data_IF_477248679046
#
_entry.id   IF_477248679046
#
_cell.length_a   1.000
_cell.length_b   1.000
_cell.length_c   1.000
_cell.angle_alpha   90.00
_cell.angle_beta   90.00
_cell.angle_gamma   90.00
#
_symmetry.space_group_name_H-M   'P 1'
#
loop_
_entity.id
_entity.type
_entity.pdbx_description
1 polymer ?
#
# COMPACT_ATOMS: atom_id res chain seq x y z
N UNK A 1 8.46 25.37 -11.60
CA UNK A 1 9.13 24.43 -11.53
C UNK A 1 8.84 22.79 -11.09
N UNK A 2 9.64 21.67 -11.86
CA UNK A 2 9.14 20.61 -11.51
C UNK A 2 10.24 20.07 -10.29
N UNK A 3 9.51 19.55 -9.42
CA UNK A 3 10.33 19.05 -7.60
C UNK A 3 11.12 18.15 -8.10
N UNK A 4 12.19 17.85 -8.15
CA UNK A 4 13.43 16.79 -8.05
C UNK A 4 13.09 16.17 -7.48
N UNK A 5 12.78 14.25 -7.68
CA UNK A 5 12.39 13.48 -6.47
C UNK A 5 13.64 12.15 -6.95
N UNK A 6 14.92 12.69 -8.02
CA UNK A 6 15.85 10.98 -7.67
C UNK A 6 16.49 10.88 -6.50
N UNK A 7 16.93 11.44 -5.18
CA UNK A 7 16.58 10.94 -3.54
C UNK A 7 16.17 10.21 -3.61
N UNK A 8 14.56 10.41 -3.59
CA UNK A 8 13.70 9.76 -2.92
C UNK A 8 13.70 7.86 -3.62
N UNK A 9 13.81 8.41 -5.30
CA UNK A 9 14.29 6.83 -5.89
C UNK A 9 14.89 6.18 -5.10
N UNK A 10 16.35 6.48 -5.52
CA UNK A 10 17.33 6.21 -5.04
C UNK A 10 17.27 5.43 -3.52
N UNK A 11 16.33 5.98 -2.71
CA UNK A 11 16.23 5.58 -1.32
C UNK A 11 15.30 4.22 -1.71
N UNK A 12 14.51 4.31 -2.17
CA UNK A 12 13.06 3.35 -2.93
C UNK A 12 13.76 2.35 -3.29
N UNK A 13 14.75 2.20 -3.99
CA UNK A 13 15.35 1.14 -4.83
C UNK A 13 15.59 -0.36 -4.34
N UNK A 14 15.89 -0.51 -2.82
CA UNK A 14 15.77 -1.78 -2.14
C UNK A 14 14.79 -2.26 -1.27
N UNK A 15 13.90 -1.33 -1.44
CA UNK A 15 12.30 -1.41 -1.59
C UNK A 15 11.60 -2.04 -2.26
N UNK A 16 12.16 -1.83 -3.54
CA UNK A 16 11.55 -1.85 -4.74
C UNK A 16 11.66 -3.27 -5.03
N UNK A 17 13.00 -3.67 -4.84
CA UNK A 17 13.52 -5.59 -5.24
C UNK A 17 12.35 -6.29 -4.54
N UNK A 18 12.68 -5.89 -3.13
CA UNK A 18 11.12 -6.79 -1.85
C UNK A 18 9.91 -6.87 -2.62
N UNK A 19 9.73 -5.45 -2.80
CA UNK A 19 8.52 -5.64 -3.36
C UNK A 19 8.17 -6.35 -4.75
N UNK A 20 8.90 -6.50 -5.46
CA UNK A 20 8.89 -7.12 -7.09
C UNK A 20 9.05 -8.67 -6.16
N UNK A 21 9.67 -9.12 -5.57
CA UNK A 21 9.79 -10.57 -5.11
C UNK A 21 8.37 -10.48 -4.46
N UNK A 22 7.93 -9.86 -3.90
CA UNK A 22 6.65 -10.01 -2.61
C UNK A 22 5.27 -10.52 -4.08
N UNK A 23 5.44 -9.27 -5.06
CA UNK A 23 3.87 -9.89 -6.12
C UNK A 23 4.81 -11.01 -7.03
N UNK A 24 5.92 -11.03 -7.18
CA UNK A 24 5.88 -12.59 -8.19
C UNK A 24 5.31 -13.93 -7.68
N UNK A 25 5.50 -13.39 -5.93
CA UNK A 25 5.03 -14.92 -5.26
C UNK A 25 3.57 -15.22 -4.64
N UNK A 26 2.59 -14.00 -4.45
CA UNK A 26 1.33 -13.15 -4.25
C UNK A 26 0.23 -14.32 -4.94
N UNK A 27 0.58 -14.60 -6.16
CA UNK A 27 -0.48 -15.41 -7.56
C UNK A 27 0.20 -16.82 -7.14
N UNK A 28 1.00 -17.03 -6.54
CA UNK A 28 2.01 -18.59 -6.97
C UNK A 28 1.93 -19.21 -5.78
N UNK A 29 1.33 -18.50 -4.06
CA UNK A 29 1.62 -19.78 -3.30
C UNK A 29 0.49 -19.63 -2.47
N UNK A 30 0.28 -20.12 -1.85
CA UNK A 30 -1.03 -20.20 -0.51
C UNK A 30 -0.67 -19.23 0.39
N UNK A 31 -1.47 -17.92 0.49
CA UNK A 31 -0.47 -17.06 1.04
C UNK A 31 -0.67 -16.96 2.84
N UNK A 32 -2.02 -17.95 3.08
CA UNK A 32 -2.23 -18.07 4.68
C UNK A 32 -1.18 -19.43 5.38
N UNK A 33 -0.86 -19.70 4.36
CA UNK A 33 0.30 -21.36 5.02
C UNK A 33 1.63 -20.94 4.29
N UNK A 34 1.79 -20.18 3.30
CA UNK A 34 3.61 -20.02 2.95
C UNK A 34 4.16 -19.26 3.78
N UNK A 35 5.02 -19.72 4.80
CA UNK A 35 5.78 -18.73 5.59
C UNK A 35 6.81 -17.77 5.08
N UNK A 36 7.08 -18.98 3.96
CA UNK A 36 8.55 -17.71 3.03
C UNK A 36 7.40 -16.07 2.62
N UNK A 37 6.30 -16.29 2.05
CA UNK A 37 5.66 -15.43 1.48
C UNK A 37 5.07 -14.48 2.97
N UNK A 38 4.74 -14.80 3.81
CA UNK A 38 4.32 -14.12 5.02
C UNK A 38 5.48 -13.47 5.68
N UNK A 39 6.82 -13.97 5.86
CA UNK A 39 8.21 -13.50 6.44
C UNK A 39 8.63 -12.48 5.28
N UNK A 40 8.52 -12.58 4.25
CA UNK A 40 8.62 -11.58 3.04
C UNK A 40 8.12 -10.36 3.10
N UNK A 41 6.27 -10.37 3.45
CA UNK A 41 5.65 -9.42 3.28
C UNK A 41 5.45 -8.58 4.92
N UNK A 42 5.50 -9.20 5.69
CA UNK A 42 5.64 -8.84 7.28
C UNK A 42 7.11 -7.67 7.21
N UNK A 43 8.10 -8.03 6.35
CA UNK A 43 9.53 -7.39 6.48
C UNK A 43 8.92 -6.45 5.72
N UNK A 44 8.65 -6.41 4.54
CA UNK A 44 8.34 -5.30 3.61
C UNK A 44 7.19 -4.46 4.20
N UNK A 45 5.95 -4.63 4.29
CA UNK A 45 5.10 -3.86 5.23
C UNK A 45 5.10 -3.47 6.24
N UNK A 46 6.67 -3.97 6.98
CA UNK A 46 6.85 -3.83 8.78
C UNK A 46 5.23 -4.30 9.86
N UNK A 47 4.59 -5.21 9.15
CA UNK A 47 3.53 -6.08 9.73
C UNK A 47 4.48 -6.97 11.14
N UNK A 48 4.79 -6.24 12.34
CA UNK A 48 5.43 -6.41 13.03
C UNK A 48 4.36 -6.58 14.83
N UNK A 49 4.89 -7.25 15.95
CA UNK A 49 4.14 -7.07 17.24
C UNK A 49 3.01 -7.54 17.37
N UNK A 50 2.51 -8.67 16.38
CA UNK A 50 0.93 -9.00 16.46
C UNK A 50 1.09 -10.22 16.86
N UNK A 51 -0.13 -10.83 17.88
CA UNK A 51 -0.79 -11.82 18.33
C UNK A 51 -0.89 -12.84 16.92
N UNK A 52 -0.50 -14.23 16.94
CA UNK A 52 -0.63 -15.32 16.57
C UNK A 52 -1.92 -15.77 15.67
N UNK A 53 -3.32 -15.53 16.46
CA UNK A 53 -4.50 -15.14 15.93
C UNK A 53 -4.56 -14.21 14.93
N UNK A 54 -3.97 -13.08 15.32
CA UNK A 54 -4.06 -11.78 14.47
C UNK A 54 -3.54 -11.79 12.83
N UNK A 55 -2.25 -13.05 13.09
CA UNK A 55 -1.63 -13.55 11.67
C UNK A 55 -2.41 -13.97 10.81
N UNK A 56 -3.06 -15.13 11.50
CA UNK A 56 -3.82 -16.07 11.25
C UNK A 56 -4.95 -15.39 10.33
N UNK A 57 -6.00 -14.92 10.93
CA UNK A 57 -7.25 -14.08 10.67
C UNK A 57 -6.51 -13.23 9.12
N UNK A 58 -5.96 -12.34 9.77
CA UNK A 58 -5.22 -11.87 7.97
C UNK A 58 -4.97 -12.29 7.51
N UNK A 59 -4.06 -13.01 7.86
CA UNK A 59 -3.43 -13.82 5.53
C UNK A 59 -4.74 -14.97 5.46
N UNK A 60 -5.37 -15.53 5.96
CA UNK A 60 -6.46 -15.90 5.90
C UNK A 60 -7.67 -15.29 4.82
N UNK A 61 -7.54 -14.25 5.42
CA UNK A 61 -8.76 -13.52 4.79
C UNK A 61 -7.79 -12.75 3.15
N UNK A 62 -6.60 -12.22 3.37
CA UNK A 62 -5.63 -12.16 2.12
C UNK A 62 -5.71 -13.35 0.94
N UNK A 63 -6.00 -15.00 2.10
CA UNK A 63 -6.32 -15.70 0.29
C UNK A 63 -7.14 -15.47 0.13
N UNK A 64 -8.34 -15.70 1.00
CA UNK A 64 -9.49 -15.66 0.75
C UNK A 64 -9.58 -14.79 -0.94
N UNK A 65 -9.31 -13.49 -0.77
CA UNK A 65 -9.82 -12.75 -1.04
C UNK A 65 -8.63 -12.95 -3.02
N UNK A 66 -7.57 -13.81 -3.00
CA UNK A 66 -6.74 -13.68 -4.00
C UNK A 66 -7.83 -13.82 -5.10
N UNK A 67 -7.51 -13.11 -6.33
CA UNK A 67 -8.09 -13.22 -7.23
C UNK A 67 -8.99 -12.92 -7.41
N UNK A 68 -9.70 -11.89 -6.49
CA UNK A 68 -10.89 -10.74 -6.48
C UNK A 68 -10.07 -9.29 -6.53
N UNK A 69 -11.05 -8.42 -6.78
CA UNK A 69 -10.80 -6.95 -6.87
C UNK A 69 -11.47 -6.23 -5.53
N UNK A 70 -10.75 -6.81 -4.17
CA UNK A 70 -11.41 -6.46 -2.87
C UNK A 70 -11.47 -5.16 -2.85
N UNK A 71 -12.10 -4.28 -2.14
CA UNK A 71 -12.84 -2.75 -1.64
C UNK A 71 -11.49 -2.26 -0.38
N UNK A 72 -10.92 -1.28 -0.44
CA UNK A 72 -10.55 -0.52 1.05
C UNK A 72 -11.40 -0.87 2.04
N UNK A 73 -12.69 -0.36 1.75
CA UNK A 73 -13.89 -0.57 3.17
C UNK A 73 -14.16 -1.96 2.93
N UNK A 74 -14.68 -2.66 2.13
CA UNK A 74 -14.24 -3.73 2.37
C UNK A 74 -13.59 -4.50 3.10
N UNK A 75 -12.50 -4.39 3.29
CA UNK A 75 -11.13 -5.24 3.40
C UNK A 75 -11.33 -5.17 5.19
N UNK A 76 -11.08 -3.60 4.84
CA UNK A 76 -11.59 -2.77 6.23
C UNK A 76 -12.43 -3.19 7.35
N UNK A 77 -13.68 -3.29 6.73
CA UNK A 77 -14.93 -3.87 7.70
C UNK A 77 -14.06 -5.30 8.51
N UNK A 78 -13.67 -5.87 7.10
CA UNK A 78 -13.61 -7.21 7.74
C UNK A 78 -12.48 -8.03 8.32
N UNK A 79 -11.31 -7.35 8.81
CA UNK A 79 -10.54 -6.57 9.51
C UNK A 79 -10.75 -6.52 10.66
N UNK A 80 -11.76 -5.41 10.92
CA UNK A 80 -12.21 -4.95 11.74
C UNK A 80 -13.24 -6.02 12.61
N UNK A 81 -14.11 -6.56 12.07
CA UNK A 81 -15.14 -7.83 12.39
C UNK A 81 -14.15 -9.03 12.79
N UNK A 82 -13.14 -9.28 12.34
CA UNK A 82 -12.12 -10.75 13.25
C UNK A 82 -11.35 -10.27 13.61
N UNK A 83 -10.89 -9.24 14.05
CA UNK A 83 -9.57 -8.93 14.48
C UNK A 83 -9.95 -7.76 15.99
N UNK A 84 -11.06 -7.04 16.26
CA UNK A 84 -11.94 -6.07 16.57
C UNK A 84 -11.40 -4.82 16.61
N UNK A 85 -10.25 -4.86 16.09
CA UNK A 85 -9.20 -3.74 15.48
C UNK A 85 -9.48 -2.52 14.51
N UNK A 86 -9.31 -1.37 14.07
CA UNK A 86 -9.39 -0.54 13.51
C UNK A 86 -7.71 -0.22 12.67
N UNK A 87 -7.86 -0.97 11.67
CA UNK A 87 -6.44 -0.67 10.67
C UNK A 87 -6.46 -0.53 9.47
N UNK A 88 -6.60 0.71 9.47
CA UNK A 88 -6.73 1.12 8.02
C UNK A 88 -5.27 0.99 7.02
N UNK A 89 -3.99 1.25 7.54
CA UNK A 89 -2.92 0.90 6.99
C UNK A 89 -2.82 -0.20 6.64
N UNK A 90 -2.88 -1.52 7.10
CA UNK A 90 -3.15 -2.49 6.74
C UNK A 90 -3.78 -3.45 6.19
N UNK A 91 -5.37 -2.88 6.12
CA UNK A 91 -6.46 -3.14 4.98
C UNK A 91 -5.80 -2.77 3.81
N UNK A 92 -4.96 -1.50 3.84
CA UNK A 92 -5.09 -0.93 1.97
C UNK A 92 -3.53 -1.68 2.02
N UNK A 93 -2.80 -2.36 2.64
CA UNK A 93 -1.42 -3.55 2.11
C UNK A 93 -1.70 -4.50 1.46
N UNK A 94 -3.27 -4.93 2.29
CA UNK A 94 -3.80 -6.05 1.65
C UNK A 94 -3.78 -5.91 0.10
N UNK A 95 -5.38 -4.72 0.06
CA UNK A 95 -5.27 -4.00 -1.00
C UNK A 95 -4.52 -4.14 -2.19
N UNK A 96 -3.59 -3.32 -2.02
CA UNK A 96 -2.73 -2.94 -2.90
C UNK A 96 -1.60 -3.92 -3.37
N UNK A 97 -1.61 -5.08 -2.31
CA UNK A 97 -0.99 -6.56 -2.92
C UNK A 97 -1.48 -7.15 -3.84
N UNK A 98 -3.01 -7.06 -3.56
CA UNK A 98 -3.99 -7.94 -4.71
C UNK A 98 -4.06 -7.47 -5.97
N UNK A 99 -4.34 -6.33 -5.30
CA UNK A 99 -4.34 -4.98 -6.44
C UNK A 99 -3.35 -3.80 -7.05
N UNK A 100 -2.33 -3.53 -7.58
CA UNK A 100 -1.27 -2.64 -7.90
C UNK A 100 -2.19 -1.67 -8.05
N UNK A 101 -3.17 -1.85 -9.02
CA UNK A 101 -3.77 -0.29 -8.76
C UNK A 101 -4.33 0.18 -7.78
N UNK A 102 -4.66 -0.01 -7.02
CA UNK A 102 -4.84 0.89 -5.46
C UNK A 102 -3.38 1.32 -4.64
N UNK A 103 -3.85 2.42 -3.62
CA UNK A 103 -2.50 3.18 -3.16
C UNK A 103 -2.46 2.19 -1.91
N UNK A 104 -1.38 2.68 -1.25
CA UNK A 104 -1.37 2.57 0.38
C UNK A 104 -1.32 3.57 1.44
N UNK A 105 -2.45 3.10 2.33
CA UNK A 105 -2.73 4.10 3.64
C UNK A 105 -0.92 4.06 4.29
N UNK A 106 -0.17 5.14 4.18
CA UNK A 106 0.47 5.28 5.49
C UNK A 106 1.22 6.67 5.60
N UNK A 107 1.45 6.62 7.07
CA UNK A 107 1.56 8.30 7.50
C UNK A 107 1.77 9.27 6.24
N UNK A 108 3.21 8.55 5.60
CA UNK A 108 3.83 9.59 4.56
C UNK A 108 2.65 9.77 3.69
N UNK A 109 2.35 8.48 3.05
CA UNK A 109 1.40 8.84 1.93
C UNK A 109 0.02 9.91 2.18
N UNK A 110 -0.92 9.66 3.33
CA UNK A 110 -1.55 10.74 4.24
C UNK A 110 -1.25 11.76 4.24
N UNK A 111 0.09 12.40 4.64
CA UNK A 111 1.03 13.76 4.67
C UNK A 111 1.22 14.12 3.11
N UNK A 112 1.45 13.60 2.27
CA UNK A 112 1.72 13.99 1.12
C UNK A 112 0.37 14.35 0.11
N UNK A 113 -0.43 13.64 0.42
CA UNK A 113 -1.86 13.66 0.05
C UNK A 113 -2.36 14.49 0.66
N UNK A 114 -2.39 15.49 1.57
CA UNK A 114 -2.62 15.98 2.39
C UNK A 114 -4.36 15.58 3.15
N UNK A 115 -4.07 14.54 3.29
CA UNK A 115 -5.32 13.73 4.27
C UNK A 115 -4.58 13.11 5.67
N UNK A 116 -5.47 13.54 6.76
CA UNK A 116 -5.41 12.90 8.12
C UNK A 116 -6.09 11.94 8.53
N UNK A 117 -5.54 10.98 9.10
CA UNK A 117 -5.84 10.02 9.63
C UNK A 117 -7.22 10.11 10.43
N UNK A 118 -8.63 9.79 10.64
CA UNK A 118 -9.30 9.49 11.65
C UNK A 118 -8.60 9.49 13.13
N UNK A 119 -9.21 10.05 14.09
CA UNK A 119 -8.80 9.49 15.39
C UNK A 119 -9.38 7.91 15.76
N UNK A 120 -8.48 7.31 16.31
CA UNK A 120 -8.96 5.84 16.99
C UNK A 120 -9.93 5.81 18.08
N UNK A 121 -10.30 7.05 18.85
CA UNK A 121 -11.39 7.47 19.65
C UNK A 121 -12.40 7.59 18.89
N UNK A 122 -12.70 7.87 17.73
CA UNK A 122 -13.77 8.86 16.90
C UNK A 122 -14.95 7.58 16.80
N UNK A 123 -15.91 7.67 17.04
CA UNK A 123 -17.23 6.57 16.75
C UNK A 123 -17.39 6.45 15.35
N UNK A 124 -17.16 7.03 14.67
CA UNK A 124 -17.15 6.77 13.15
C UNK A 124 -15.98 6.83 12.25
N UNK A 125 -15.00 6.28 12.93
CA UNK A 125 -13.52 6.23 12.71
C UNK A 125 -13.33 5.40 11.05
N UNK A 126 -13.97 4.38 10.93
CA UNK A 126 -14.23 3.39 10.11
C UNK A 126 -15.14 4.15 8.60
N UNK A 127 -15.65 4.75 8.86
CA UNK A 127 -16.53 5.59 7.88
C UNK A 127 -15.53 6.36 7.23
N UNK A 128 -14.82 7.20 8.22
CA UNK A 128 -14.60 8.43 8.12
C UNK A 128 -13.18 7.60 6.96
N UNK A 129 -12.54 6.50 7.62
CA UNK A 129 -11.31 6.11 7.03
C UNK A 129 -11.75 5.86 5.31
N UNK A 130 -12.70 5.19 5.25
CA UNK A 130 -13.51 4.99 3.44
C UNK A 130 -13.51 6.25 2.58
N UNK A 131 -14.06 7.23 3.75
CA UNK A 131 -14.05 8.60 2.76
C UNK A 131 -12.12 9.59 2.69
N UNK A 132 -11.30 9.18 3.69
CA UNK A 132 -10.14 9.31 3.48
C UNK A 132 -9.23 8.52 2.24
N UNK A 133 -9.73 7.52 2.57
CA UNK A 133 -9.23 6.61 1.67
C UNK A 133 -9.58 7.11 -0.41
N UNK A 134 -10.97 7.02 -0.45
CA UNK A 134 -11.12 7.97 -1.89
C UNK A 134 -10.90 8.96 -1.92
N UNK A 135 -10.25 9.91 -0.92
CA UNK A 135 -9.99 10.58 -1.14
C UNK A 135 -8.13 10.69 -1.54
N UNK A 136 -7.46 9.57 -1.00
CA UNK A 136 -6.20 9.22 -1.73
C UNK A 136 -6.36 9.03 -3.06
N UNK A 137 -7.28 7.82 -3.12
CA UNK A 137 -7.38 7.52 -4.67
C UNK A 137 -7.41 8.68 -5.95
N UNK A 138 -8.29 9.83 -5.54
CA UNK A 138 -8.59 11.19 -6.11
C UNK A 138 -7.57 11.88 -6.28
N UNK A 139 -6.88 11.79 -5.51
CA UNK A 139 -5.27 12.48 -5.44
C UNK A 139 -4.44 11.87 -6.56
N UNK A 140 -4.26 10.78 -6.90
CA UNK A 140 -3.74 9.62 -7.54
C UNK A 140 -3.92 9.73 -8.66
N UNK A 141 -5.54 10.26 -8.81
CA UNK A 141 -5.98 9.99 -10.10
C UNK A 141 -6.11 11.25 -10.95
N UNK A 142 -5.98 11.95 -9.69
CA UNK A 142 -5.57 13.93 -10.85
C UNK A 142 -3.99 14.14 -10.58
N UNK A 143 -3.08 13.89 -9.52
CA UNK A 143 -2.10 13.44 -9.76
C UNK A 143 -1.13 12.69 -11.08
N UNK A 144 -1.39 11.80 -11.33
CA UNK A 144 -0.91 10.95 -12.01
C UNK A 144 -0.50 11.43 -13.68
N UNK A 145 -1.90 11.88 -14.30
CA UNK A 145 -1.93 12.70 -15.75
C UNK A 145 -1.64 14.31 -15.52
N UNK A 146 -0.77 15.00 -14.57
CA UNK A 146 -0.06 16.48 -14.04
C UNK A 146 1.16 16.53 -14.79
N UNK A 147 1.55 17.24 -15.27
CA UNK A 147 2.94 17.28 -15.63
C UNK A 147 3.68 17.33 -14.44
N UNK A 148 3.41 17.02 -13.49
CA UNK A 148 4.30 16.96 -11.99
C UNK A 148 4.41 15.74 -11.89
N UNK A 149 3.36 14.66 -12.31
CA UNK A 149 3.21 13.22 -11.57
C UNK A 149 3.99 12.31 -13.24
N UNK A 150 3.76 13.22 -14.67
CA UNK A 150 4.07 12.51 -15.44
C UNK A 150 5.80 12.45 -14.85
N UNK A 151 6.54 13.92 -14.75
CA UNK A 151 7.97 14.06 -14.79
C UNK A 151 8.29 13.31 -13.75
N UNK A 152 7.70 12.90 -12.48
CA UNK A 152 8.04 11.88 -11.54
C UNK A 152 8.24 10.47 -12.11
N UNK A 153 7.44 10.08 -12.53
CA UNK A 153 6.97 8.69 -13.40
C UNK A 153 8.29 8.54 -14.21
N UNK A 154 8.93 9.86 -15.27
CA UNK A 154 9.84 9.42 -16.15
C UNK A 154 11.18 9.37 -15.31
N UNK A 155 11.58 10.42 -14.21
CA UNK A 155 12.65 10.12 -13.01
C UNK A 155 12.59 9.22 -12.78
N UNK A 156 11.39 7.95 -12.24
CA UNK A 156 11.33 6.84 -11.70
C UNK A 156 11.93 6.06 -12.84
N UNK A 157 11.44 6.14 -14.27
CA UNK A 157 11.76 4.73 -15.50
C UNK A 157 13.41 5.42 -15.52
N UNK A 158 13.52 6.66 -15.57
CA UNK A 158 15.15 6.71 -16.07
C UNK A 158 16.30 6.06 -14.79
N UNK A 159 15.91 5.88 -13.16
CA UNK A 159 16.47 5.30 -12.75
C UNK A 159 16.22 4.29 -12.14
N UNK A 160 15.71 3.27 -12.49
CA UNK A 160 15.08 2.02 -12.34
C UNK A 160 14.71 0.99 -13.29
N UNK A 161 15.88 -0.15 -13.34
CA UNK A 161 15.69 -0.70 -14.53
C UNK A 161 14.32 -1.19 -14.64
N UNK A 162 13.56 -1.82 -13.72
CA UNK A 162 12.69 -3.04 -13.61
C UNK A 162 11.10 -2.15 -13.31
N UNK A 163 11.21 -0.46 -13.76
CA UNK A 163 9.88 -0.22 -13.75
C UNK A 163 9.43 -0.28 -14.50
N UNK A 164 9.38 -1.28 -15.49
CA UNK A 164 8.32 -2.26 -16.46
C UNK A 164 7.42 -2.54 -15.51
N UNK A 165 7.38 -3.28 -14.52
CA UNK A 165 6.94 -4.29 -13.98
C UNK A 165 6.32 -3.66 -12.45
N UNK A 166 6.20 -1.86 -12.49
CA UNK A 166 5.59 -1.25 -12.04
C UNK A 166 4.79 -0.46 -12.17
N UNK A 167 3.30 -0.40 -12.06
CA UNK A 167 2.61 0.75 -12.37
C UNK A 167 2.92 2.05 -11.49
N UNK A 168 2.34 2.98 -12.69
CA UNK A 168 2.48 4.49 -12.67
C UNK A 168 2.03 4.59 -10.76
N UNK A 169 1.01 4.48 -10.60
CA UNK A 169 0.48 4.82 -9.16
C UNK A 169 1.71 4.09 -8.22
N UNK A 170 2.54 2.93 -8.47
CA UNK A 170 3.39 2.27 -7.25
C UNK A 170 4.47 2.59 -7.80
N UNK A 171 5.04 3.16 -8.64
CA UNK A 171 6.03 4.60 -8.93
C UNK A 171 6.47 5.52 -7.81
N UNK A 172 4.37 6.29 -7.63
CA UNK A 172 4.85 7.31 -6.78
C UNK A 172 4.48 7.03 -5.30
N UNK A 173 4.05 5.80 -5.18
CA UNK A 173 3.84 5.16 -4.15
C UNK A 173 5.13 5.13 -3.04
N UNK A 174 5.80 4.65 -4.07
CA UNK A 174 7.80 4.37 -3.26
C UNK A 174 8.16 5.79 -3.24
N UNK A 175 8.00 6.64 -3.90
CA UNK A 175 8.36 8.30 -3.95
C UNK A 175 8.11 8.53 -2.63
N UNK A 176 6.49 8.88 -2.47
CA UNK A 176 6.22 9.58 -1.08
C UNK A 176 6.35 8.27 0.23
N UNK A 177 7.07 7.21 0.21
CA UNK A 177 7.18 6.24 1.16
C UNK A 177 8.39 7.12 1.35
N UNK A 178 9.56 8.04 0.64
CA UNK A 178 10.84 7.54 0.92
C UNK A 178 11.03 9.77 1.40
N UNK A 179 10.11 10.64 1.30
CA UNK A 179 9.68 11.62 1.23
C UNK A 179 8.78 12.05 2.50
N UNK A 180 9.64 11.59 3.44
CA UNK A 180 9.59 11.86 4.88
C UNK A 180 10.07 13.90 5.10
N UNK A 181 8.45 14.43 4.83
CA UNK A 181 8.93 16.02 5.39
C UNK A 181 9.09 15.95 6.75
#
# INVERSE_FOLDING_TARGET
>A
MVKDVTSAIIKAKPGIQKYLALMDQVGKVNVSTDAAFQRAYNGFYRVQRRQPAWYSAYYSLMQELKGSTPTFGEVLDRIHESTGRYEPSFSSKCVATLNPEKPVWDKFVLSNTNQVAPSYTSRTKIQDAKLRYADIENWYQSFLPSDEGVSWVEQFNKLVPEHHALTDLKKVDFILWQMRG
#
